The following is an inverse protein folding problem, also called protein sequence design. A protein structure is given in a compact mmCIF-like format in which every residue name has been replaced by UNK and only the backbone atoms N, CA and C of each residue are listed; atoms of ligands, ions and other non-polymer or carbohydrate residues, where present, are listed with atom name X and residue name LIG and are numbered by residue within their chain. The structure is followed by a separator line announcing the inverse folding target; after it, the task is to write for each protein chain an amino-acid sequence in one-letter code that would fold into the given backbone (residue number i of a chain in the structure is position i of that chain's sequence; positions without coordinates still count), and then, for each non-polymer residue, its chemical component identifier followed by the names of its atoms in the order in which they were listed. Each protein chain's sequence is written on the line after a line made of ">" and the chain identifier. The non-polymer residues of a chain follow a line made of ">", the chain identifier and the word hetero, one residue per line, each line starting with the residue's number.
data_IF_771921291599
#
_entry.id   IF_771921291599
#
_cell.length_a   1.000
_cell.length_b   1.000
_cell.length_c   1.000
_cell.angle_alpha   90.00
_cell.angle_beta   90.00
_cell.angle_gamma   90.00
#
_symmetry.space_group_name_H-M   'P 1'
#
loop_
_entity.id
_entity.type
_entity.pdbx_description
1 polymer ?
#
# COMPACT_ATOMS: atom_id res chain seq x y z
N UNK A 1 -6.08 -14.92 -16.05
CA UNK A 1 -5.31 -15.21 -14.36
C UNK A 1 -6.61 -15.38 -13.37
N UNK A 2 -6.26 -16.58 -12.59
CA UNK A 2 -6.79 -16.97 -11.78
C UNK A 2 -7.47 -15.78 -10.67
N UNK A 3 -8.81 -16.33 -9.92
CA UNK A 3 -8.90 -15.09 -9.40
C UNK A 3 -8.24 -15.02 -7.76
N UNK A 4 -7.18 -15.71 -8.02
CA UNK A 4 -6.36 -15.50 -6.67
C UNK A 4 -5.70 -14.38 -6.73
N UNK A 5 -5.25 -14.42 -8.10
CA UNK A 5 -4.04 -13.33 -8.21
C UNK A 5 -4.52 -11.84 -8.35
N UNK A 6 -5.76 -11.66 -8.89
CA UNK A 6 -6.54 -10.61 -8.34
C UNK A 6 -6.76 -9.98 -7.43
N UNK A 7 -6.80 -11.46 -6.28
CA UNK A 7 -6.71 -11.07 -4.69
C UNK A 7 -5.43 -10.60 -4.36
N UNK A 8 -4.38 -11.08 -4.69
CA UNK A 8 -3.33 -10.66 -4.20
C UNK A 8 -2.96 -9.44 -4.93
N UNK A 9 -3.11 -8.91 -6.08
CA UNK A 9 -3.03 -7.73 -6.50
C UNK A 9 -4.00 -6.35 -5.93
N UNK A 10 -5.10 -6.77 -5.21
CA UNK A 10 -6.15 -6.12 -4.14
C UNK A 10 -5.63 -5.77 -3.26
N UNK A 11 -4.94 -7.04 -2.33
CA UNK A 11 -4.15 -7.45 -1.03
C UNK A 11 -2.91 -5.88 -1.02
N UNK A 12 -2.07 -6.30 -1.82
CA UNK A 12 -1.18 -5.41 -2.94
C UNK A 12 -1.23 -4.13 -2.59
N UNK A 13 -2.33 -3.74 -3.24
CA UNK A 13 -3.01 -2.28 -3.73
C UNK A 13 -3.01 -1.54 -2.21
N UNK A 14 -3.86 -2.42 -1.27
CA UNK A 14 -3.98 -1.93 0.15
C UNK A 14 -3.00 -1.92 0.98
N UNK A 15 -1.89 -2.99 0.59
CA UNK A 15 -0.56 -2.62 1.62
C UNK A 15 0.50 -1.12 0.86
N UNK A 16 0.28 -0.90 -0.72
CA UNK A 16 0.75 0.40 -0.61
C UNK A 16 0.20 1.68 -0.40
N UNK A 17 -1.08 1.55 -0.15
CA UNK A 17 -2.10 3.12 -0.03
C UNK A 17 -1.87 2.72 1.71
N UNK A 18 -1.85 1.65 2.46
CA UNK A 18 -1.22 1.68 3.80
C UNK A 18 -0.10 2.10 4.24
N UNK A 19 1.11 1.82 3.16
CA UNK A 19 2.40 2.13 3.88
C UNK A 19 2.40 3.38 3.43
N UNK A 20 1.93 4.52 2.35
CA UNK A 20 1.37 5.86 1.90
C UNK A 20 1.05 6.39 3.25
N UNK A 21 0.05 5.97 3.53
CA UNK A 21 -1.02 6.26 4.53
C UNK A 21 0.18 6.73 6.28
N UNK A 22 0.74 5.53 6.24
CA UNK A 22 1.39 5.12 7.24
C UNK A 22 2.89 6.48 7.83
N UNK A 23 3.34 6.22 6.72
CA UNK A 23 4.38 7.05 5.87
C UNK A 23 4.09 9.09 6.22
N UNK A 24 2.57 8.94 5.97
CA UNK A 24 2.30 10.06 6.09
C UNK A 24 1.53 10.84 7.38
N UNK A 25 1.71 9.47 7.95
CA UNK A 25 1.40 9.71 9.62
C UNK A 25 0.28 9.76 9.94
N UNK A 26 -0.76 9.57 8.99
CA UNK A 26 -2.19 9.46 9.27
C UNK A 26 -2.30 8.23 10.13
N UNK A 27 -1.52 6.94 10.20
CA UNK A 27 -2.05 5.83 10.49
C UNK A 27 -1.00 6.09 11.87
N UNK A 28 -2.10 5.83 13.48
CA UNK A 28 -1.30 6.22 14.58
C UNK A 28 -1.65 4.70 15.39
N UNK A 29 -0.28 3.88 15.65
CA UNK A 29 -0.66 2.88 16.32
C UNK A 29 -1.43 3.15 17.65
N UNK A 30 -2.43 2.78 18.56
CA UNK A 30 -2.51 2.99 19.68
C UNK A 30 -1.94 2.43 21.01
N UNK A 31 -1.30 1.38 20.26
CA UNK A 31 -0.29 0.62 21.51
C UNK A 31 0.99 1.00 21.71
N UNK A 32 0.97 2.13 22.86
CA UNK A 32 2.53 2.59 23.00
C UNK A 32 3.68 2.30 22.64
N UNK A 33 4.32 0.93 23.49
CA UNK A 33 4.81 0.10 23.06
C UNK A 33 5.38 0.52 21.32
N UNK A 34 4.48 -0.21 20.51
CA UNK A 34 4.46 -0.16 19.30
C UNK A 34 5.21 1.08 19.10
N UNK A 35 3.84 2.03 19.60
CA UNK A 35 4.20 3.42 18.45
C UNK A 35 5.88 4.01 18.81
N UNK A 36 6.33 3.99 19.52
CA UNK A 36 7.17 4.48 20.01
C UNK A 36 8.52 3.69 18.58
N UNK A 37 8.09 2.60 18.39
CA UNK A 37 9.64 2.07 17.23
C UNK A 37 8.39 1.99 15.87
N UNK A 38 7.41 2.64 15.73
CA UNK A 38 6.49 3.05 14.30
C UNK A 38 7.44 4.36 14.35
N UNK A 39 7.27 5.42 14.69
CA UNK A 39 7.59 6.78 15.43
C UNK A 39 9.48 6.76 15.07
N UNK A 40 10.01 5.97 15.23
CA UNK A 40 11.95 5.64 15.37
C UNK A 40 11.52 5.70 13.73
N UNK A 41 10.56 4.53 12.90
CA UNK A 41 10.97 4.34 11.59
C UNK A 41 10.24 5.07 11.07
N UNK A 42 9.82 5.59 11.32
CA UNK A 42 9.02 7.03 10.46
C UNK A 42 9.85 8.13 10.56
N UNK A 43 10.39 8.28 11.54
CA UNK A 43 11.28 9.15 11.22
C UNK A 43 12.38 9.27 10.48
N UNK A 44 13.06 8.18 9.98
CA UNK A 44 14.12 8.09 9.44
C UNK A 44 13.72 7.88 8.16
N UNK A 45 13.04 7.05 7.99
CA UNK A 45 12.68 6.19 6.18
C UNK A 45 11.09 6.80 5.82
N UNK A 46 10.13 8.27 6.47
CA UNK A 46 9.24 8.60 5.82
C UNK A 46 8.84 9.27 4.69
N UNK A 47 10.16 9.57 4.03
CA UNK A 47 10.53 10.47 2.70
C UNK A 47 10.13 8.60 1.75
N UNK A 48 11.19 8.21 2.23
CA UNK A 48 11.20 7.35 0.83
C UNK A 48 10.14 6.24 1.08
N UNK A 49 9.51 5.62 2.25
CA UNK A 49 8.31 4.89 2.45
C UNK A 49 7.07 5.97 1.72
N UNK A 50 6.95 7.39 1.38
CA UNK A 50 5.92 7.57 0.54
C UNK A 50 5.96 7.62 -1.01
N UNK A 51 7.50 7.73 -1.34
CA UNK A 51 7.40 7.12 -2.72
C UNK A 51 7.25 6.10 -2.64
N UNK A 52 7.98 4.95 -2.16
CA UNK A 52 7.58 3.50 -2.39
C UNK A 52 6.26 3.13 -2.53
N UNK A 53 5.55 3.81 -1.18
CA UNK A 53 3.89 3.31 -0.99
C UNK A 53 3.42 3.58 -2.28
N UNK A 54 3.57 5.11 -2.38
CA UNK A 54 2.82 5.74 -3.85
C UNK A 54 3.04 4.74 -5.08
N UNK A 55 4.59 4.61 -5.47
CA UNK A 55 4.60 3.86 -6.25
C UNK A 55 4.32 2.38 -6.56
N UNK A 56 4.57 1.69 -5.48
CA UNK A 56 3.55 0.52 -5.34
C UNK A 56 2.04 0.35 -5.66
N UNK A 57 1.41 1.35 -4.86
CA UNK A 57 -0.20 1.93 -5.04
C UNK A 57 -0.23 1.77 -6.62
N UNK A 58 0.52 2.50 -7.15
CA UNK A 58 0.76 3.26 -8.93
C UNK A 58 0.08 2.32 -9.69
N UNK A 59 1.57 1.23 -9.06
CA UNK A 59 1.61 0.02 -9.95
C UNK A 59 0.40 -1.08 -10.16
N UNK A 60 0.38 -1.33 -8.55
CA UNK A 60 -0.95 -1.91 -8.13
C UNK A 60 -2.46 -1.26 -8.85
N UNK A 61 -2.14 -0.48 -9.07
CA UNK A 61 -3.50 0.16 -9.29
C UNK A 61 -4.19 -0.44 -10.70
N UNK A 62 -2.60 0.25 -11.66
CA UNK A 62 -2.91 0.13 -12.72
C UNK A 62 -3.38 -1.31 -13.62
N UNK A 63 -2.57 -2.27 -12.75
CA UNK A 63 -2.90 -3.75 -13.10
C UNK A 63 -4.14 -4.10 -12.54
N UNK A 64 -4.54 -3.53 -11.59
CA UNK A 64 -5.83 -3.96 -11.08
C UNK A 64 -7.18 -3.43 -11.88
N UNK A 65 -6.82 -1.71 -12.82
CA UNK A 65 -7.76 -1.42 -13.56
C UNK A 65 -7.40 -2.23 -15.01
N UNK A 66 -6.28 -2.38 -15.14
CA UNK A 66 -5.82 -3.61 -16.34
C UNK A 66 -7.07 -4.64 -16.53
N UNK A 67 -6.56 -5.44 -15.34
CA UNK A 67 -7.35 -6.85 -14.95
C UNK A 67 -8.91 -6.67 -15.13
N UNK A 68 -9.59 -5.47 -14.41
CA UNK A 68 -10.70 -4.87 -14.63
C UNK A 68 -11.17 -4.59 -16.04
N UNK A 69 -10.63 -4.11 -16.93
CA UNK A 69 -11.08 -3.70 -18.08
C UNK A 69 -11.02 -4.72 -19.13
N UNK A 70 -9.89 -5.53 -18.70
CA UNK A 70 -10.29 -7.35 -19.69
C UNK A 70 -10.66 -7.61 -19.20
N UNK A 71 -11.63 -8.02 -18.29
CA UNK A 71 -12.89 -8.37 -17.44
C UNK A 71 -14.06 -8.12 -18.51
N UNK A 72 -14.29 -6.66 -18.39
CA UNK A 72 -15.46 -6.24 -18.71
C UNK A 72 -15.24 -5.43 -20.43
N UNK A 73 -13.96 -6.44 -21.11
CA UNK A 73 -13.79 -6.98 -22.47
C UNK A 73 -14.42 -7.85 -23.29
N UNK A 74 -13.95 -8.58 -22.16
CA UNK A 74 -13.91 -10.03 -22.45
C UNK A 74 -15.57 -10.96 -22.57
#
# INVERSE_FOLDING_TARGET
>A
MDVLGFVVECLLLALGVYLYLFARGIITIKDPDRAAKADAFRRDNAGWMRILGLALAAVMLLNVVLHLSQWLRG
#
